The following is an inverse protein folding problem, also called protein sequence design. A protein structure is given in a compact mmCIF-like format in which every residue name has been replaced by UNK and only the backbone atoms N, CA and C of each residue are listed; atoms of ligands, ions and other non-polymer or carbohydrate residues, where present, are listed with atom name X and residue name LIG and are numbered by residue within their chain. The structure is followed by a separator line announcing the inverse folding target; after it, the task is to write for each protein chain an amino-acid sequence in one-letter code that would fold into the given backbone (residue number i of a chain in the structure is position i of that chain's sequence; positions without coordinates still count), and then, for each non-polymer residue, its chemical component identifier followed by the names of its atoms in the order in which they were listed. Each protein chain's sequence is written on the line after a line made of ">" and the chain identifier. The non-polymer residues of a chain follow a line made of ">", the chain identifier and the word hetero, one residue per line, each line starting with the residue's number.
data_IF_465437153421
#
_entry.id   IF_465437153421
#
_cell.length_a   1.000
_cell.length_b   1.000
_cell.length_c   1.000
_cell.angle_alpha   90.00
_cell.angle_beta   90.00
_cell.angle_gamma   90.00
#
_symmetry.space_group_name_H-M   'P 1'
#
loop_
_entity.id
_entity.type
_entity.pdbx_description
1 polymer ?
#
# COMPACT_ATOMS: atom_id res chain seq x y z
N UNK A 1 14.88 4.52 -11.24
CA UNK A 1 13.29 3.56 -11.63
C UNK A 1 12.45 4.27 -10.36
N UNK A 2 11.04 4.43 -10.94
CA UNK A 2 9.97 4.72 -10.27
C UNK A 2 8.87 3.66 -10.04
N UNK A 3 8.15 3.61 -8.94
CA UNK A 3 7.55 2.48 -9.29
C UNK A 3 6.40 2.84 -8.12
N UNK A 4 5.08 2.41 -7.80
CA UNK A 4 4.00 2.44 -7.42
C UNK A 4 3.22 1.19 -7.32
N UNK A 5 3.40 0.80 -5.57
CA UNK A 5 2.25 -0.42 -5.10
C UNK A 5 1.46 0.47 -4.48
N UNK A 6 0.28 -0.60 -4.65
CA UNK A 6 -0.87 -0.35 -4.30
C UNK A 6 -1.56 -1.12 -3.56
N UNK A 7 -1.09 -1.02 -2.01
CA UNK A 7 -1.92 -2.18 -1.06
C UNK A 7 -2.87 -2.17 -0.55
N UNK A 8 -3.57 -1.04 -1.58
CA UNK A 8 -5.46 -0.74 -0.77
C UNK A 8 -6.40 0.01 -1.86
N UNK A 9 -7.11 -0.58 -2.25
CA UNK A 9 -7.79 0.05 -3.46
C UNK A 9 -8.79 1.28 -3.03
N UNK A 10 -9.06 1.68 -1.43
CA UNK A 10 -10.17 2.65 -1.36
C UNK A 10 -11.42 2.68 -0.92
N UNK A 11 -11.67 1.46 -0.38
CA UNK A 11 -13.12 1.27 0.15
C UNK A 11 -13.30 1.62 1.84
N UNK A 12 -14.11 2.53 2.58
CA UNK A 12 -13.94 2.80 3.31
C UNK A 12 -14.11 1.58 4.22
N UNK A 13 -14.90 0.73 4.32
CA UNK A 13 -14.89 -0.52 4.91
C UNK A 13 -14.03 -1.83 3.81
N UNK A 14 -13.08 -2.27 4.49
CA UNK A 14 -12.77 -3.62 4.25
C UNK A 14 -13.11 -4.27 4.26
N UNK A 15 -13.18 -5.37 2.94
CA UNK A 15 -13.47 -6.37 2.05
C UNK A 15 -12.44 -7.65 1.86
N UNK A 16 -13.35 -8.65 1.94
CA UNK A 16 -12.10 -9.99 1.68
C UNK A 16 -11.24 -9.39 0.68
N UNK A 17 -11.31 -9.32 -0.23
CA UNK A 17 -10.84 -7.73 -1.64
C UNK A 17 -9.66 -6.71 -1.50
N UNK A 18 -10.52 -6.21 -0.79
CA UNK A 18 -10.38 -4.75 -1.95
C UNK A 18 -10.60 -3.95 0.34
N UNK A 19 -9.03 -3.51 0.44
CA UNK A 19 -8.91 -2.74 2.07
C UNK A 19 -8.97 -1.52 1.32
N UNK A 20 -8.64 -0.42 2.88
CA UNK A 20 -8.58 1.00 2.55
C UNK A 20 -7.68 1.68 1.39
N UNK A 21 -7.81 2.75 1.52
CA UNK A 21 -6.53 3.25 0.31
C UNK A 21 -5.36 3.17 0.39
N UNK A 22 -4.21 2.95 0.59
CA UNK A 22 -2.95 2.86 0.48
C UNK A 22 -2.10 3.02 -1.10
N UNK A 23 -0.77 3.52 -0.77
CA UNK A 23 -0.51 3.71 -2.26
C UNK A 23 1.29 3.92 -1.60
N UNK A 24 2.30 3.16 -1.90
CA UNK A 24 3.72 3.65 -1.84
C UNK A 24 4.13 3.58 -3.18
N UNK A 25 4.82 4.75 -3.01
CA UNK A 25 5.53 5.26 -4.11
C UNK A 25 7.59 4.79 -4.11
N UNK A 26 8.31 4.21 -4.25
CA UNK A 26 9.20 4.26 -4.23
C UNK A 26 10.08 4.93 -5.41
N UNK A 27 11.33 5.61 -4.72
CA UNK A 27 12.25 6.17 -5.66
C UNK A 27 13.44 6.29 -4.81
N UNK A 28 14.36 5.15 -5.88
CA UNK A 28 15.41 4.96 -5.32
C UNK A 28 15.13 4.13 -4.30
N UNK A 29 15.64 4.65 -3.05
CA UNK A 29 16.09 3.34 -1.85
C UNK A 29 15.07 4.09 -0.57
N UNK A 30 14.18 5.19 -1.52
CA UNK A 30 13.47 5.45 0.00
C UNK A 30 12.07 5.28 -0.34
N UNK A 31 11.09 4.90 0.70
CA UNK A 31 9.73 4.81 0.12
C UNK A 31 8.91 5.82 0.95
N UNK A 32 7.85 6.16 -0.19
CA UNK A 32 6.91 7.16 0.68
C UNK A 32 5.61 6.64 0.35
N UNK A 33 4.81 6.45 1.69
CA UNK A 33 3.26 5.63 1.65
C UNK A 33 2.01 7.27 2.17
N UNK A 34 1.53 7.01 1.38
CA UNK A 34 0.25 7.42 1.17
C UNK A 34 -1.03 6.97 1.79
N UNK A 35 -1.37 7.16 2.96
CA UNK A 35 -2.96 6.32 3.46
C UNK A 35 -1.84 5.41 4.14
N UNK A 36 -2.46 4.83 5.58
CA UNK A 36 -2.33 3.59 5.93
C UNK A 36 -3.13 2.73 6.80
N UNK A 37 -4.22 2.74 6.45
CA UNK A 37 -5.27 1.79 6.83
C UNK A 37 -5.09 0.17 7.31
N UNK A 38 -5.85 -0.10 7.32
CA UNK A 38 -5.97 -1.86 7.94
C UNK A 38 -5.16 -2.40 7.30
N UNK A 39 -4.01 -3.67 7.72
CA UNK A 39 -2.89 -4.34 6.34
C UNK A 39 -2.38 -4.18 5.33
N UNK A 40 -2.23 -2.62 5.37
CA UNK A 40 -1.52 -1.91 4.11
C UNK A 40 0.16 -2.04 4.69
N UNK A 41 0.89 -2.41 5.89
CA UNK A 41 1.85 -2.67 5.80
C UNK A 41 2.24 -4.08 6.10
N UNK A 42 1.24 -4.99 6.23
CA UNK A 42 1.01 -6.50 6.31
C UNK A 42 1.41 -7.00 4.68
N UNK A 43 0.36 -6.20 4.17
CA UNK A 43 0.71 -6.24 2.16
C UNK A 43 1.95 -6.01 1.78
N UNK A 44 2.90 -4.31 2.39
CA UNK A 44 4.33 -4.41 1.37
C UNK A 44 5.24 -5.06 2.09
N UNK A 45 5.25 -5.88 3.40
CA UNK A 45 6.07 -7.26 3.72
C UNK A 45 5.20 -8.12 3.16
N UNK A 46 4.70 -8.41 2.17
CA UNK A 46 4.10 -9.38 1.59
C UNK A 46 4.86 -9.34 0.29
N UNK A 47 4.78 -7.81 -0.29
CA UNK A 47 4.83 -7.75 -1.59
C UNK A 47 7.11 -7.12 -1.80
N UNK A 48 7.59 -7.59 -0.22
CA UNK A 48 9.32 -7.37 -0.24
C UNK A 48 9.87 -6.59 0.19
N UNK A 49 9.09 -5.21 0.93
CA UNK A 49 9.21 -4.12 1.18
C UNK A 49 9.43 -4.57 3.12
#
# INVERSE_FOLDING_TARGET
>A
MVEVLVPGGGTPTPTEFRFDSAHTLLIGDEALMFGCGPVATHKLVKAGL
#
